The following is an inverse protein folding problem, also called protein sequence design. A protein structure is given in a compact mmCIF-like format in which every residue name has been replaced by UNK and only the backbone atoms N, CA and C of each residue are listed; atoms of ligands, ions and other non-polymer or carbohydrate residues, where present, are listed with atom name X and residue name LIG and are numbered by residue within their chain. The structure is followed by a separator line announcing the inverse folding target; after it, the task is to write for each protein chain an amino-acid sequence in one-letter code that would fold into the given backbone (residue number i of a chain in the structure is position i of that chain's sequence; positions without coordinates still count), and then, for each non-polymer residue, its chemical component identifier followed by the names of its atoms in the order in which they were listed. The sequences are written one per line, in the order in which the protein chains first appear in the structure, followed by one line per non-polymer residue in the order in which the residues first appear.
data_IF_793550370957
#
_entry.id   IF_793550370957
#
_cell.length_a   1.000
_cell.length_b   1.000
_cell.length_c   1.000
_cell.angle_alpha   90.00
_cell.angle_beta   90.00
_cell.angle_gamma   90.00
#
_symmetry.space_group_name_H-M   'P 1'
#
loop_
_entity.id
_entity.type
_entity.pdbx_description
1 polymer ?
#
# COMPACT_ATOMS: atom_id res chain seq x y z
N UNK A 1 -4.96 1.68 16.31
CA UNK A 1 -4.72 0.25 15.99
C UNK A 1 -4.57 -0.09 14.43
N UNK A 2 -3.56 -0.64 14.36
CA UNK A 2 -3.28 -0.46 12.45
C UNK A 2 -4.51 -1.42 11.92
N UNK A 3 -4.75 -2.49 12.59
CA UNK A 3 -5.44 -3.35 11.76
C UNK A 3 -7.52 -2.69 11.24
N UNK A 4 -7.50 -1.86 11.72
CA UNK A 4 -8.95 -1.24 11.28
C UNK A 4 -8.50 -0.43 9.83
N UNK A 5 -7.89 -0.43 9.60
CA UNK A 5 -7.38 0.21 8.14
C UNK A 5 -8.56 1.60 7.69
N UNK A 6 -8.73 2.21 8.91
CA UNK A 6 -9.96 3.36 8.22
C UNK A 6 -11.20 2.50 7.88
N UNK A 7 -11.73 1.33 8.12
CA UNK A 7 -12.79 0.60 7.38
C UNK A 7 -12.36 0.66 5.96
N UNK A 8 -11.21 0.69 5.89
CA UNK A 8 -11.59 -0.03 4.05
C UNK A 8 -11.33 -0.90 3.62
N UNK A 9 -11.15 -2.32 4.61
CA UNK A 9 -11.90 -3.33 4.17
C UNK A 9 -13.18 -3.78 4.44
N UNK A 10 -14.05 -3.15 5.00
CA UNK A 10 -15.43 -3.05 4.95
C UNK A 10 -16.30 -3.49 3.63
N UNK A 11 -15.80 -2.97 2.34
CA UNK A 11 -16.75 -2.81 1.06
C UNK A 11 -16.40 -4.45 0.72
N UNK A 12 -15.38 -5.23 1.23
CA UNK A 12 -14.30 -6.46 1.19
C UNK A 12 -15.15 -7.21 1.90
N UNK A 13 -15.31 -7.27 2.69
CA UNK A 13 -15.76 -8.05 3.84
C UNK A 13 -17.90 -8.09 3.91
N UNK A 14 -18.24 -7.17 3.63
CA UNK A 14 -19.67 -7.14 2.46
C UNK A 14 -19.62 -7.97 1.71
N UNK A 15 -19.05 -7.60 0.75
CA UNK A 15 -18.91 -8.49 -0.32
C UNK A 15 -19.03 -9.96 -0.41
N UNK A 16 -18.08 -10.25 0.37
CA UNK A 16 -17.49 -11.78 0.64
C UNK A 16 -19.05 -12.30 1.87
N UNK A 17 -19.80 -11.99 2.18
CA UNK A 17 -20.67 -12.43 2.81
C UNK A 17 -22.38 -12.04 2.88
N UNK A 18 -22.67 -11.39 1.81
CA UNK A 18 -23.70 -11.08 1.16
C UNK A 18 -24.21 -10.05 1.70
N UNK A 19 -23.83 -8.87 1.92
CA UNK A 19 -23.74 -7.46 1.67
C UNK A 19 -23.62 -6.74 3.64
N UNK A 20 -23.17 -7.23 4.48
CA UNK A 20 -23.29 -7.18 5.77
C UNK A 20 -21.99 -7.47 6.35
N UNK A 21 -21.24 -6.68 7.31
CA UNK A 21 -19.65 -6.88 7.87
C UNK A 21 -20.09 -6.69 9.66
N UNK A 22 -19.27 -7.28 10.48
CA UNK A 22 -19.22 -6.84 11.51
C UNK A 22 -19.83 -5.90 12.50
N UNK A 23 -19.07 -4.85 11.34
CA UNK A 23 -19.37 -3.33 11.91
C UNK A 23 -20.87 -2.95 11.69
N UNK A 24 -21.36 -3.45 10.34
CA UNK A 24 -22.90 -3.34 10.17
C UNK A 24 -23.71 -3.81 11.13
N UNK A 25 -23.08 -4.80 11.68
CA UNK A 25 -24.32 -6.12 12.86
C UNK A 25 -23.70 -5.01 14.44
N UNK A 26 -22.94 -4.78 14.53
CA UNK A 26 -22.58 -3.90 15.56
C UNK A 26 -23.47 -2.85 15.68
N UNK A 27 -23.63 -1.97 14.15
CA UNK A 27 -23.62 -0.57 14.17
C UNK A 27 -25.57 -1.01 14.68
N UNK A 28 -26.40 -2.00 13.67
CA UNK A 28 -27.53 -2.54 14.01
C UNK A 28 -27.87 -2.85 15.17
N UNK A 29 -26.75 -3.71 15.85
CA UNK A 29 -27.70 -4.11 17.46
C UNK A 29 -28.24 -3.09 18.42
N UNK A 30 -27.21 -1.63 18.28
CA UNK A 30 -27.42 -0.60 18.44
C UNK A 30 -28.64 0.44 18.26
N UNK A 31 -28.57 0.11 17.15
CA UNK A 31 -29.36 1.38 16.43
C UNK A 31 -30.93 1.16 15.89
N UNK A 32 -30.78 -0.15 15.31
CA UNK A 32 -31.82 -0.73 14.47
C UNK A 32 -31.90 -2.27 14.33
N UNK A 33 -32.39 -2.43 15.99
CA UNK A 33 -32.79 -4.00 16.46
C UNK A 33 -33.90 -4.56 15.36
N UNK A 34 -34.54 -4.19 14.24
CA UNK A 34 -34.98 -4.11 13.19
C UNK A 34 -34.09 -4.82 11.97
N UNK A 35 -33.50 -4.51 11.94
CA UNK A 35 -32.18 -4.78 10.94
C UNK A 35 -31.10 -6.04 11.58
N UNK A 36 -30.76 -5.77 12.94
CA UNK A 36 -29.72 -6.64 13.51
C UNK A 36 -30.57 -8.11 13.66
N UNK A 37 -31.85 -8.01 13.72
CA UNK A 37 -33.02 -9.38 13.44
C UNK A 37 -33.06 -9.91 12.34
N UNK A 38 -33.17 -8.96 11.31
CA UNK A 38 -33.02 -9.69 9.98
C UNK A 38 -31.55 -10.30 9.28
N UNK A 39 -30.57 -10.26 10.31
CA UNK A 39 -29.32 -10.81 9.94
C UNK A 39 -29.27 -12.27 9.97
N UNK A 40 -28.59 -13.11 9.14
CA UNK A 40 -28.11 -14.58 9.15
C UNK A 40 -28.15 -15.04 10.37
N UNK A 41 -28.37 -16.38 10.88
CA UNK A 41 -27.74 -16.95 12.33
C UNK A 41 -26.36 -17.71 11.47
N UNK A 42 -26.04 -17.47 10.53
CA UNK A 42 -25.01 -18.23 9.56
C UNK A 42 -24.42 -17.72 8.63
N UNK A 43 -23.04 -17.16 8.23
CA UNK A 43 -22.50 -16.29 7.38
C UNK A 43 -22.05 -17.35 5.24
N UNK A 44 -23.10 -17.00 4.37
CA UNK A 44 -22.68 -18.11 3.47
C UNK A 44 -20.77 -19.02 3.67
N UNK A 45 -21.00 -19.89 2.84
CA UNK A 45 -19.47 -21.36 3.20
C UNK A 45 -20.29 -21.47 1.99
N UNK A 46 -19.37 -21.61 1.25
CA UNK A 46 -17.82 -20.49 0.88
C UNK A 46 -18.56 -19.45 0.56
N UNK A 47 -17.48 -18.39 0.66
CA UNK A 47 -17.46 -16.87 0.77
C UNK A 47 -17.81 -16.87 -0.84
N UNK A 48 -18.69 -15.28 -0.93
CA UNK A 48 -18.99 -15.32 -2.36
C UNK A 48 -18.48 -14.52 -3.29
N UNK A 49 -16.76 -14.30 -2.80
CA UNK A 49 -15.88 -13.91 -3.65
C UNK A 49 -14.92 -14.50 -2.57
N UNK A 50 -13.65 -14.36 -3.52
CA UNK A 50 -12.08 -13.47 -2.47
C UNK A 50 -11.65 -12.31 -2.93
N UNK A 51 -11.28 -12.65 -1.74
CA UNK A 51 -10.62 -11.15 -1.72
C UNK A 51 -9.20 -11.22 -0.41
N UNK A 52 -8.13 -9.99 -0.40
CA UNK A 52 -7.45 -10.39 0.19
C UNK A 52 -6.67 -8.58 0.54
N UNK A 53 -6.54 -7.97 1.85
CA UNK A 53 -5.21 -6.39 2.20
C UNK A 53 -4.09 -6.92 1.83
N UNK A 54 -3.20 -6.23 0.96
CA UNK A 54 -2.33 -6.54 0.48
C UNK A 54 -1.45 -5.40 0.80
N UNK A 55 -0.45 -5.93 2.04
CA UNK A 55 0.78 -4.34 2.38
C UNK A 55 1.55 -4.54 1.18
N UNK A 56 1.86 -3.66 0.92
CA UNK A 56 3.37 -3.20 -0.38
C UNK A 56 4.29 -3.00 0.48
N UNK A 57 5.61 -3.63 -0.33
CA UNK A 57 6.78 -3.39 0.67
C UNK A 57 7.54 -2.70 -0.64
N UNK A 58 8.09 -2.05 0.23
CA UNK A 58 9.38 -0.82 -0.51
C UNK A 58 10.46 -1.99 -0.70
N UNK A 59 10.93 -2.39 -1.45
CA UNK A 59 12.88 -2.45 -1.89
C UNK A 59 13.75 -1.48 -2.38
N UNK A 60 13.30 0.03 -2.34
CA UNK A 60 13.89 1.07 -2.24
C UNK A 60 13.75 1.91 -1.17
N UNK A 61 14.74 2.94 -1.29
CA UNK A 61 14.28 3.70 -0.66
C UNK A 61 15.37 5.70 -1.13
N UNK A 62 14.37 6.14 -0.95
CA UNK A 62 14.32 7.82 -1.66
C UNK A 62 13.28 8.72 -1.37
N UNK A 63 13.29 9.87 -2.52
CA UNK A 63 12.37 10.80 -2.49
C UNK A 63 11.87 10.35 -4.04
N UNK A 64 10.11 10.49 -3.62
CA UNK A 64 9.62 9.72 -4.58
C UNK A 64 9.49 10.91 -5.86
N UNK A 65 9.50 10.46 -7.02
CA UNK A 65 9.52 11.28 -8.14
C UNK A 65 8.01 11.11 -9.02
N UNK A 66 7.55 9.59 -9.18
CA UNK A 66 6.39 9.10 -9.66
C UNK A 66 6.25 8.05 -8.69
N UNK A 67 4.24 7.81 -8.83
CA UNK A 67 4.02 6.66 -8.34
C UNK A 67 3.33 5.66 -9.64
N UNK A 68 4.34 4.91 -10.48
CA UNK A 68 3.58 4.24 -11.74
C UNK A 68 3.16 2.99 -11.33
N UNK A 69 3.66 2.24 -10.43
CA UNK A 69 3.59 1.03 -9.93
C UNK A 69 1.95 0.80 -8.92
N UNK A 70 1.79 2.30 -8.40
CA UNK A 70 0.46 2.45 -7.89
C UNK A 70 -1.14 2.71 -9.08
N UNK A 71 -0.44 3.39 -10.40
CA UNK A 71 -1.23 3.34 -10.98
C UNK A 71 -1.33 1.93 -12.25
N UNK A 72 -0.72 1.16 -12.11
CA UNK A 72 -0.77 -0.13 -12.74
C UNK A 72 -1.96 -1.52 -11.47
N UNK A 73 -0.82 -0.93 -9.90
CA UNK A 73 -2.33 -1.78 -9.51
C UNK A 73 -3.80 -1.31 -9.41
N UNK A 74 -4.20 0.03 -9.34
CA UNK A 74 -5.11 0.49 -9.65
C UNK A 74 -6.25 0.15 -11.06
N UNK A 75 -5.45 0.09 -11.77
CA UNK A 75 -5.48 -0.91 -13.05
C UNK A 75 -5.87 -2.61 -13.17
N UNK A 76 -5.73 -3.14 -11.81
CA UNK A 76 -5.82 -4.33 -11.57
C UNK A 76 -7.72 -4.63 -12.15
N UNK A 77 -7.66 -5.71 -12.55
CA UNK A 77 -8.68 -6.73 -12.23
C UNK A 77 -9.75 -7.07 -10.55
N UNK A 78 -8.56 -7.03 -10.08
CA UNK A 78 -9.30 -7.22 -8.53
C UNK A 78 -9.07 -5.67 -7.64
N UNK A 79 -8.47 -4.86 -8.01
CA UNK A 79 -8.22 -3.58 -7.32
C UNK A 79 -9.78 -3.09 -7.01
N UNK A 80 -9.76 -2.55 -5.55
CA UNK A 80 -10.96 -2.22 -4.67
C UNK A 80 -10.53 -1.08 -4.35
N UNK A 81 -9.48 -0.81 -3.71
CA UNK A 81 -8.97 0.26 -2.80
C UNK A 81 -7.45 0.48 -2.62
N UNK A 82 -6.86 1.65 -2.79
CA UNK A 82 -5.39 1.43 -2.46
C UNK A 82 -5.10 2.67 -0.89
N UNK A 83 -5.03 2.10 0.22
CA UNK A 83 -4.81 3.15 1.25
C UNK A 83 -3.20 3.39 1.29
N UNK A 84 -2.63 4.78 1.38
CA UNK A 84 -0.63 5.10 1.46
C UNK A 84 -1.08 6.65 1.42
N UNK A 85 0.47 6.64 2.12
CA UNK A 85 0.41 8.08 2.79
C UNK A 85 1.87 8.62 1.76
N UNK A 86 2.01 7.90 0.41
CA UNK A 86 3.26 7.89 0.02
C UNK A 86 2.62 8.61 -1.58
N UNK A 87 2.98 10.00 -1.67
CA UNK A 87 2.69 10.83 -2.83
C UNK A 87 4.03 11.36 -3.57
N UNK A 88 4.08 12.30 -4.98
CA UNK A 88 5.39 12.54 -5.35
C UNK A 88 5.48 13.23 -4.41
N UNK A 89 7.07 13.35 -3.79
CA UNK A 89 7.80 14.17 -3.08
C UNK A 89 8.17 13.96 -1.82
N UNK A 90 7.36 12.86 -1.32
CA UNK A 90 7.50 11.75 -0.03
C UNK A 90 9.20 11.08 0.18
N UNK A 91 9.38 10.96 1.10
CA UNK A 91 10.23 10.03 1.19
C UNK A 91 9.87 8.55 1.55
N UNK A 92 10.29 7.11 0.68
CA UNK A 92 10.17 6.51 0.71
C UNK A 92 11.85 5.63 1.58
N UNK A 93 11.33 4.56 2.35
CA UNK A 93 12.33 3.90 3.16
C UNK A 93 11.73 2.30 2.80
N UNK A 94 13.21 1.44 3.09
CA UNK A 94 12.81 -0.03 3.47
C UNK A 94 11.35 -0.55 4.06
N UNK A 95 10.82 -0.97 3.75
CA UNK A 95 9.57 -1.88 4.19
C UNK A 95 10.37 -3.18 5.60
N UNK A 96 10.36 -2.53 6.82
CA UNK A 96 10.72 -3.53 7.92
C UNK A 96 9.89 -3.90 8.85
N UNK A 97 8.38 -3.07 8.66
CA UNK A 97 7.50 -3.53 9.69
C UNK A 97 5.87 -2.60 9.13
N UNK A 98 5.25 -2.98 9.59
CA UNK A 98 3.39 -2.45 9.00
C UNK A 98 3.96 -0.47 8.92
N UNK A 99 4.54 0.16 9.18
CA UNK A 99 5.01 1.33 9.72
C UNK A 99 5.29 2.48 8.55
N UNK A 100 6.35 1.80 8.23
CA UNK A 100 7.39 1.22 6.66
C UNK A 100 7.09 1.13 5.45
N UNK A 101 5.60 0.09 5.53
CA UNK A 101 5.09 -0.20 4.58
C UNK A 101 4.55 1.13 3.59
N UNK A 102 4.42 0.55 2.15
CA UNK A 102 4.36 1.81 1.02
C UNK A 102 2.92 2.27 1.06
N UNK A 103 1.86 0.76 1.72
CA UNK A 103 0.50 1.34 1.43
C UNK A 103 -0.16 -0.34 1.83
N UNK A 104 -2.00 -0.20 1.64
CA UNK A 104 -2.37 -1.33 1.82
C UNK A 104 -2.73 -1.04 0.58
N UNK A 105 -3.20 -2.65 -0.19
CA UNK A 105 -4.52 -2.66 -1.10
C UNK A 105 -5.21 -3.65 -0.68
N UNK A 106 -6.28 -3.32 -0.48
CA UNK A 106 -7.75 -4.35 -0.88
C UNK A 106 -7.91 -4.62 -2.26
N UNK A 107 -7.85 -6.38 -2.21
CA UNK A 107 -8.26 -7.20 -3.77
C UNK A 107 -9.36 -7.82 -3.38
N UNK A 108 -10.16 -7.88 -4.41
CA UNK A 108 -11.48 -8.65 -4.43
C UNK A 108 -11.62 -8.69 -5.77
N UNK A 109 -11.96 -10.12 -5.97
CA UNK A 109 -12.71 -10.58 -7.32
C UNK A 109 -13.40 -12.28 -7.24
N UNK A 110 -14.65 -11.86 -8.11
CA UNK A 110 -15.28 -13.37 -8.27
C UNK A 110 -14.88 -14.70 -8.28
N UNK A 111 -13.47 -14.82 -9.03
CA UNK A 111 -12.55 -15.91 -9.29
C UNK A 111 -11.52 -15.46 -8.87
N UNK A 112 -11.41 -16.71 -8.19
CA UNK A 112 -9.96 -17.11 -6.80
C UNK A 112 -8.71 -16.97 -7.75
N UNK A 113 -8.56 -17.55 -8.99
CA UNK A 113 -7.35 -17.36 -10.00
C UNK A 113 -6.83 -15.95 -10.35
N UNK A 114 -8.15 -15.29 -10.89
CA UNK A 114 -7.52 -13.79 -11.18
C UNK A 114 -7.17 -13.24 -9.69
N UNK A 115 -7.32 -12.86 -8.61
CA UNK A 115 -7.07 -12.28 -7.50
C UNK A 115 -5.91 -12.91 -7.00
N UNK A 116 -5.78 -14.59 -7.16
CA UNK A 116 -4.17 -14.87 -7.12
C UNK A 116 -3.35 -14.05 -8.06
N UNK A 117 -3.65 -14.29 -9.28
CA UNK A 117 -2.40 -13.23 -10.48
C UNK A 117 -2.43 -11.97 -10.38
N UNK A 118 -3.67 -11.37 -9.67
CA UNK A 118 -3.29 -9.95 -9.56
C UNK A 118 -2.32 -9.63 -8.30
N UNK A 119 -2.34 -10.34 -6.95
CA UNK A 119 -1.92 -10.60 -6.37
C UNK A 119 0.21 -10.76 -6.58
N UNK A 120 0.07 -11.56 -7.19
CA UNK A 120 1.21 -11.64 -8.25
C UNK A 120 1.99 -10.84 -8.48
N UNK A 121 1.35 -10.13 -10.12
CA UNK A 121 1.32 -8.86 -9.87
C UNK A 121 2.29 -7.82 -9.33
N UNK A 122 1.13 -7.72 -8.03
CA UNK A 122 1.67 -6.63 -7.24
C UNK A 122 3.10 -6.71 -6.42
N UNK A 123 3.13 -8.41 -6.64
CA UNK A 123 4.33 -8.73 -5.70
C UNK A 123 5.76 -8.93 -6.32
N UNK A 124 5.30 -8.65 -8.03
CA UNK A 124 6.41 -8.51 -8.83
C UNK A 124 6.84 -7.29 -9.39
N UNK A 125 5.70 -6.38 -8.86
CA UNK A 125 6.18 -4.89 -9.08
C UNK A 125 7.26 -4.19 -7.51
N UNK A 126 7.15 -5.17 -6.94
CA UNK A 126 7.89 -4.57 -5.77
C UNK A 126 8.89 -5.00 -6.02
N UNK A 127 9.51 -6.40 -6.61
CA UNK A 127 10.61 -7.56 -6.68
C UNK A 127 11.52 -6.43 -7.71
N UNK A 128 10.55 -5.77 -9.01
CA UNK A 128 11.42 -5.38 -9.59
C UNK A 128 11.27 -3.18 -8.96
N UNK A 129 11.48 -3.16 -8.38
CA UNK A 129 11.16 -1.80 -7.19
C UNK A 129 10.79 -0.78 -8.48
N UNK A 130 9.52 -1.20 -8.90
CA UNK A 130 9.22 -0.56 -9.77
C UNK A 130 7.81 0.60 -9.28
N UNK A 131 7.04 0.17 -7.61
CA UNK A 131 6.47 1.07 -7.28
C UNK A 131 6.37 2.36 -7.48
N UNK A 132 7.91 3.12 -7.45
CA UNK A 132 8.32 4.17 -7.33
C UNK A 132 8.97 4.36 -8.61
N UNK A 133 8.63 5.82 -9.11
CA UNK A 133 10.51 6.24 -9.65
C UNK A 133 10.89 7.37 -8.49
N UNK A 134 12.38 7.23 -8.21
CA UNK A 134 13.10 7.86 -7.19
C UNK A 134 13.74 8.85 -7.79
N UNK A 135 14.11 10.28 -7.02
CA UNK A 135 14.41 11.63 -7.70
C UNK A 135 16.11 11.03 -7.68
N UNK A 136 16.92 10.99 -9.08
CA UNK A 136 18.47 10.67 -8.83
C UNK A 136 19.06 11.50 -8.43
N UNK A 137 19.76 11.18 -6.91
CA UNK A 137 20.79 12.03 -6.17
C UNK A 137 21.57 11.78 -6.65
N UNK A 138 21.96 12.98 -7.73
CA UNK A 138 23.32 13.03 -7.63
C UNK A 138 24.07 13.11 -6.68
N UNK A 139 24.42 12.84 -5.92
CA UNK A 139 25.79 12.46 -5.10
C UNK A 139 26.93 13.11 -5.92
N UNK A 140 27.12 14.33 -5.82
CA UNK A 140 28.67 14.78 -6.36
C UNK A 140 29.47 14.85 -5.00
N UNK A 141 30.10 13.37 -5.33
CA UNK A 141 31.40 13.18 -4.39
C UNK A 141 32.04 14.31 -4.83
N UNK A 142 32.31 15.11 -3.95
CA UNK A 142 33.18 16.11 -4.07
C UNK A 142 34.53 15.16 -3.93
N UNK A 143 34.55 15.05 -5.06
CA UNK A 143 36.36 15.07 -5.22
C UNK A 143 37.14 15.18 -3.95
N UNK A 144 37.42 13.97 -3.37
CA UNK A 144 38.56 14.60 -2.32
C UNK A 144 39.87 15.32 -2.84
N UNK A 145 39.64 16.54 -2.20
CA UNK A 145 40.75 17.43 -2.95
C UNK A 145 41.66 16.96 -2.39
N UNK A 146 42.79 16.70 -3.37
CA UNK A 146 44.35 16.39 -2.73
C UNK A 146 44.94 17.41 -2.40
N UNK A 147 45.18 17.22 -1.22
CA UNK A 147 46.29 18.36 -0.07
C UNK A 147 47.43 19.13 -1.08
N UNK A 148 47.69 19.19 -2.27
CA UNK A 148 48.51 19.68 -3.16
C UNK A 148 47.64 20.84 -3.67
N UNK A 149 46.14 20.80 -3.65
CA UNK A 149 45.10 22.40 -4.08
C UNK A 149 45.55 23.76 -2.75
N UNK A 150 46.10 23.40 -2.13
CA UNK A 150 46.20 24.20 -1.09
C UNK A 150 47.20 25.61 -1.76
N UNK A 151 46.88 26.08 -2.12
CA UNK A 151 47.86 27.53 -2.75
C UNK A 151 48.51 28.02 -1.37
N UNK A 152 49.93 28.63 -1.88
CA UNK A 152 50.32 29.32 -0.32
C UNK A 152 49.73 30.92 -0.85
N UNK A 153 48.82 30.66 0.76
CA UNK A 153 49.12 32.28 0.71
C UNK A 153 50.29 33.28 0.90
N UNK A 154 50.57 34.08 -0.16
CA UNK A 154 51.74 34.88 0.26
C UNK A 154 51.12 36.14 1.07
N UNK A 155 51.41 36.14 2.01
CA UNK A 155 51.02 37.69 3.01
C UNK A 155 51.96 38.26 1.92
N UNK A 156 51.69 39.53 1.56
CA UNK A 156 52.34 40.85 1.16
C UNK A 156 52.31 41.76 2.01
N UNK A 157 53.60 41.44 2.64
CA UNK A 157 54.16 43.30 3.78
C UNK A 157 53.48 43.56 4.86
#
# INVERSE_FOLDING_TARGET
RAHGGDGCWTPLARALTGRYSQVDAAADSFLDMAAFGRLPDKMPAPFLASGQEVMLVSYTKGKVKATPGFDKIKALPSFVYLETAVDVGSEVEYSVDLFTAAGSVILMHKDRAQLEKDIETIRQLEKDCSLFELEEHNVVLGRPRAQSELKPQYEEL
#
